data_IF_966932903376
#
_entry.id   IF_966932903376
#
_cell.length_a   1.000
_cell.length_b   1.000
_cell.length_c   1.000
_cell.angle_alpha   90.00
_cell.angle_beta   90.00
_cell.angle_gamma   90.00
#
_symmetry.space_group_name_H-M   'P 1'
#
loop_
_entity.id
_entity.type
_entity.pdbx_description
1 polymer ?
#
# COMPACT_ATOMS: atom_id res chain seq x y z
N UNK A 1 -9.98 -15.10 5.08
CA UNK A 1 -10.03 -14.37 4.47
C UNK A 1 -9.56 -14.01 3.12
N UNK A 2 -10.01 -14.48 2.04
CA UNK A 2 -9.47 -14.62 1.13
C UNK A 2 -8.90 -13.22 0.90
N UNK A 3 -8.15 -13.02 0.32
CA UNK A 3 -7.31 -11.85 -0.39
C UNK A 3 -7.59 -11.17 -1.29
N UNK A 4 -8.16 -10.00 -1.31
CA UNK A 4 -8.40 -9.39 -2.61
C UNK A 4 -7.49 -9.58 -3.47
N UNK A 5 -6.13 -9.53 -3.31
CA UNK A 5 -5.13 -9.46 -4.63
C UNK A 5 -4.63 -11.34 -4.62
N UNK A 6 -4.37 -11.65 -5.95
CA UNK A 6 -4.42 -12.74 -6.23
C UNK A 6 -2.59 -12.86 -6.58
N UNK A 7 -1.68 -11.87 -5.89
CA UNK A 7 -0.69 -11.87 -5.25
C UNK A 7 0.08 -10.64 -5.00
N UNK A 8 0.54 -10.35 -3.82
CA UNK A 8 1.19 -9.22 -3.03
C UNK A 8 2.52 -9.49 -2.21
N UNK A 9 3.00 -8.23 -2.45
CA UNK A 9 4.42 -8.33 -2.12
C UNK A 9 4.87 -6.99 -1.18
N UNK A 10 5.27 -7.30 0.14
CA UNK A 10 5.04 -6.56 0.62
C UNK A 10 6.91 -5.18 0.31
N UNK A 11 6.72 -4.38 -0.01
CA UNK A 11 7.96 -3.75 -0.62
C UNK A 11 8.68 -2.92 0.45
N UNK A 12 7.21 -2.11 1.58
CA UNK A 12 8.28 -1.45 2.85
C UNK A 12 6.80 -0.99 3.53
N UNK A 13 7.35 0.04 4.62
CA UNK A 13 6.14 0.68 5.49
C UNK A 13 6.74 1.66 6.14
N UNK A 14 5.70 2.65 6.56
CA UNK A 14 6.03 3.50 6.93
C UNK A 14 5.14 3.60 8.24
N UNK A 15 5.55 4.20 9.58
CA UNK A 15 5.03 4.12 10.43
C UNK A 15 4.51 5.38 10.38
N UNK A 16 2.67 5.83 10.86
CA UNK A 16 2.27 7.12 10.63
C UNK A 16 2.18 7.71 11.83
N UNK A 17 1.21 6.98 12.55
CA UNK A 17 1.47 7.08 14.69
C UNK A 17 1.20 5.81 15.11
N UNK A 18 1.47 5.67 16.53
CA UNK A 18 0.67 4.51 17.57
C UNK A 18 0.09 3.39 16.88
N UNK A 19 -0.66 3.50 16.56
CA UNK A 19 -1.95 2.56 15.87
C UNK A 19 -2.17 2.37 14.52
N UNK A 20 -1.17 2.95 13.67
CA UNK A 20 -1.83 2.98 12.44
C UNK A 20 -0.16 3.41 11.40
N UNK A 21 0.07 2.16 10.46
CA UNK A 21 1.18 2.01 9.39
C UNK A 21 0.52 2.41 7.91
N UNK A 22 1.41 2.93 7.35
CA UNK A 22 1.33 3.15 5.90
C UNK A 22 2.07 1.67 5.21
N UNK A 23 1.22 1.19 4.45
CA UNK A 23 2.19 -0.04 3.99
C UNK A 23 2.05 0.06 2.63
N UNK A 24 3.18 -0.31 1.64
CA UNK A 24 3.48 -0.03 0.33
C UNK A 24 3.51 -0.85 -0.08
N UNK A 25 3.04 -2.01 -0.98
CA UNK A 25 2.93 -3.05 -1.56
C UNK A 25 2.92 -3.46 -2.98
N UNK A 26 3.90 -4.20 -3.66
CA UNK A 26 3.10 -4.51 -5.36
C UNK A 26 2.49 -5.99 -5.19
N UNK A 27 0.98 -5.64 -5.78
CA UNK A 27 -0.06 -6.32 -5.80
C UNK A 27 -0.32 -6.80 -7.16
N UNK A 28 -1.31 -8.05 -7.77
CA UNK A 28 -1.68 -7.84 -8.87
C UNK A 28 -2.86 -8.70 -8.63
N UNK A 29 -3.72 -8.50 -9.76
CA UNK A 29 -5.41 -8.90 -10.02
C UNK A 29 -5.44 -8.76 -11.02
N UNK A 30 -6.20 -10.38 -11.63
CA UNK A 30 -6.36 -10.18 -13.03
C UNK A 30 -5.98 -10.08 -14.06
N UNK A 31 -4.28 -10.26 -13.90
CA UNK A 31 -2.79 -10.09 -15.00
C UNK A 31 -2.76 -8.88 -15.29
N UNK A 32 -3.07 -7.89 -13.87
CA UNK A 32 -2.56 -6.29 -14.15
C UNK A 32 -1.88 -6.38 -12.77
N UNK A 33 -1.06 -5.73 -12.82
CA UNK A 33 0.23 -5.24 -11.63
C UNK A 33 0.24 -4.04 -11.40
N UNK A 34 0.02 -3.41 -9.98
CA UNK A 34 0.23 -2.29 -8.94
C UNK A 34 0.70 -2.30 -8.23
N UNK A 35 0.83 -1.05 -7.40
CA UNK A 35 1.53 -0.71 -6.40
C UNK A 35 0.31 -0.16 -5.17
N UNK A 36 0.00 -0.84 -4.22
CA UNK A 36 -1.06 -0.45 -3.17
C UNK A 36 -0.33 0.28 -2.38
N UNK A 37 -1.08 1.38 -2.05
CA UNK A 37 -0.45 2.34 -0.83
C UNK A 37 -1.50 3.15 -0.18
N UNK A 38 -1.66 1.86 0.88
CA UNK A 38 -2.61 1.94 2.10
C UNK A 38 -1.91 1.74 3.62
N UNK A 39 -3.12 2.78 4.28
CA UNK A 39 -2.82 3.12 5.68
C UNK A 39 -3.60 1.68 6.42
N UNK A 40 -2.89 0.90 7.20
CA UNK A 40 -3.32 -0.40 7.68
C UNK A 40 -3.45 0.45 9.35
N UNK A 41 -4.50 -0.63 10.03
CA UNK A 41 -4.70 0.18 11.65
C UNK A 41 -4.19 -1.47 12.12
N UNK A 42 -3.89 -0.83 13.84
CA UNK A 42 -3.03 -1.87 14.22
C UNK A 42 -4.82 -2.64 14.92
N UNK A 43 -5.12 -3.66 15.25
CA UNK A 43 -6.01 -4.42 15.73
C UNK A 43 -5.55 -5.21 17.42
N UNK A 44 -5.89 -4.53 18.41
CA UNK A 44 -5.23 -5.16 19.63
C UNK A 44 -6.05 -6.69 19.71
N UNK A 45 -6.89 -7.19 19.40
CA UNK A 45 -7.19 -8.25 19.47
C UNK A 45 -7.09 -9.05 19.18
N UNK A 46 -6.16 -9.26 17.90
CA UNK A 46 -5.93 -10.34 16.53
C UNK A 46 -4.47 -9.94 16.83
N UNK A 47 -3.88 -9.12 17.37
CA UNK A 47 -2.30 -8.26 17.67
C UNK A 47 -1.85 -8.37 15.92
N UNK A 48 -3.12 -7.54 15.27
CA UNK A 48 -1.96 -8.06 13.88
C UNK A 48 -2.62 -6.51 13.19
N UNK A 49 -2.27 -6.39 12.00
CA UNK A 49 -2.03 -5.13 11.14
C UNK A 49 -3.58 -5.10 10.23
N UNK A 50 -4.61 -4.60 10.24
CA UNK A 50 -5.66 -4.41 9.05
C UNK A 50 -5.52 -3.65 8.19
N UNK A 51 -6.42 -3.92 7.04
CA UNK A 51 -6.22 -2.98 5.89
C UNK A 51 -7.16 -2.04 6.35
N UNK A 52 -6.89 -0.48 5.74
CA UNK A 52 -8.44 0.40 5.90
C UNK A 52 -8.99 0.65 4.80
N UNK A 53 -9.49 1.18 4.47
CA UNK A 53 -10.23 1.68 3.25
C UNK A 53 -9.63 2.59 3.06
N UNK A 54 -8.82 3.63 3.80
CA UNK A 54 -8.06 4.64 3.23
C UNK A 54 -6.42 4.29 2.39
N UNK A 55 -6.35 4.26 1.09
CA UNK A 55 -5.42 3.94 0.30
C UNK A 55 -5.69 3.79 -1.20
N UNK A 56 -4.42 3.87 -2.39
CA UNK A 56 -5.07 3.47 -3.41
C UNK A 56 -3.92 2.66 -4.20
N UNK A 57 -4.21 2.51 -5.21
CA UNK A 57 -3.53 1.14 -6.01
C UNK A 57 -3.32 2.16 -7.33
N UNK A 58 -1.80 2.07 -7.42
CA UNK A 58 -1.73 2.82 -8.88
C UNK A 58 -0.98 1.90 -9.75
N UNK A 59 -1.26 2.18 -11.04
CA UNK A 59 -1.31 1.13 -12.03
C UNK A 59 0.14 1.07 -12.22
N UNK A 60 0.87 -0.01 -12.69
CA UNK A 60 2.61 -0.65 -12.45
C UNK A 60 3.02 0.36 -13.66
N UNK A 61 2.79 0.55 -14.58
CA UNK A 61 2.66 1.43 -15.91
C UNK A 61 2.76 3.46 -15.48
N UNK A 62 2.11 3.92 -14.51
CA UNK A 62 2.32 5.44 -14.09
C UNK A 62 3.18 5.55 -12.90
N UNK A 63 3.60 4.02 -12.14
CA UNK A 63 4.95 4.53 -11.25
C UNK A 63 5.87 5.29 -11.64
N UNK A 64 6.75 5.25 -12.96
CA UNK A 64 7.98 6.35 -13.23
C UNK A 64 7.18 7.49 -13.33
N UNK A 65 5.78 8.26 -13.76
CA UNK A 65 5.14 9.37 -13.67
C UNK A 65 5.16 9.74 -12.47
N UNK A 66 4.92 9.31 -11.30
CA UNK A 66 4.60 9.39 -9.87
C UNK A 66 5.65 9.73 -8.90
N UNK A 67 6.58 9.33 -9.37
CA UNK A 67 7.85 9.20 -9.03
C UNK A 67 8.63 10.96 -9.39
N UNK A 68 8.31 10.89 -10.48
CA UNK A 68 8.74 12.09 -11.18
C UNK A 68 7.70 13.81 -10.11
N UNK A 69 6.69 12.99 -10.12
CA UNK A 69 5.83 14.08 -9.30
C UNK A 69 6.01 14.43 -7.63
N UNK A 70 6.54 13.16 -7.05
CA UNK A 70 6.78 13.02 -5.73
C UNK A 70 8.39 14.02 -5.61
N UNK A 71 9.15 13.81 -6.77
CA UNK A 71 10.47 14.53 -6.41
C UNK A 71 10.06 15.86 -6.12
N UNK A 72 9.08 16.45 -6.97
CA UNK A 72 8.99 18.08 -6.70
C UNK A 72 8.38 18.21 -5.11
N UNK A 73 8.12 17.14 -4.55
CA UNK A 73 7.50 17.46 -2.76
C UNK A 73 8.32 18.16 -2.18
N UNK A 74 9.66 18.21 -2.43
CA UNK A 74 10.66 18.26 -1.10
C UNK A 74 11.67 19.99 -1.94
N UNK A 75 10.64 20.44 -2.56
CA UNK A 75 11.42 22.09 -3.23
C UNK A 75 10.94 23.08 -2.37
#
# INVERSE_FOLDING_TARGET
>A
MASFWDKEKLLGKITKNSREEIHIKQVSKNGRDYVDIRTFWYDSNDNTYKPSQKGLAIPLEAITELKSILENVKE
#
